data_IF_884134491913
#
_entry.id   IF_884134491913
#
_cell.length_a   1.000
_cell.length_b   1.000
_cell.length_c   1.000
_cell.angle_alpha   90.00
_cell.angle_beta   90.00
_cell.angle_gamma   90.00
#
_symmetry.space_group_name_H-M   'P 1'
#
loop_
_entity.id
_entity.type
_entity.pdbx_description
1 polymer ?
#
# COMPACT_ATOMS: atom_id res chain seq x y z
N UNK A 1 -14.55 0.78 13.63
CA UNK A 1 -14.38 1.62 12.29
C UNK A 1 -15.75 1.97 11.69
N UNK A 2 -16.81 2.91 11.58
CA UNK A 2 -17.47 2.68 10.82
C UNK A 2 -17.71 4.51 10.25
N UNK A 3 -16.87 4.18 9.17
CA UNK A 3 -16.89 5.92 8.69
C UNK A 3 -17.49 5.93 7.45
N UNK A 4 -18.66 6.57 7.44
CA UNK A 4 -19.78 6.99 6.87
C UNK A 4 -19.11 6.97 5.11
N UNK A 5 -17.93 7.32 4.95
CA UNK A 5 -17.68 7.41 3.08
C UNK A 5 -17.29 6.24 2.89
N UNK A 6 -17.53 5.16 3.52
CA UNK A 6 -16.67 3.88 3.31
C UNK A 6 -18.33 2.84 3.31
N UNK A 7 -19.25 3.61 3.57
CA UNK A 7 -20.52 2.26 3.69
C UNK A 7 -20.59 1.25 5.05
N UNK A 8 -19.21 1.41 6.00
CA UNK A 8 -19.27 0.50 6.43
C UNK A 8 -18.10 -0.25 6.41
N UNK A 9 -17.59 -1.13 7.57
CA UNK A 9 -16.59 -1.75 7.31
C UNK A 9 -16.26 -3.43 6.64
N UNK A 10 -17.86 -4.10 5.75
CA UNK A 10 -17.98 -4.70 5.41
C UNK A 10 -17.73 -4.45 3.76
N UNK A 11 -17.63 -2.98 3.60
CA UNK A 11 -16.95 -2.90 2.26
C UNK A 11 -15.53 -2.63 2.11
N UNK A 12 -14.81 -3.03 2.93
CA UNK A 12 -13.44 -2.18 3.00
C UNK A 12 -12.53 -3.49 1.88
N UNK A 13 -11.86 -2.90 1.09
CA UNK A 13 -10.84 -3.78 0.01
C UNK A 13 -10.15 -5.08 1.39
N UNK A 14 -10.35 -4.70 2.28
CA UNK A 14 -9.87 -5.65 3.21
C UNK A 14 -10.82 -6.84 3.70
N UNK A 15 -11.76 -7.09 3.61
CA UNK A 15 -13.00 -7.39 3.93
C UNK A 15 -14.18 -7.89 3.17
N UNK A 16 -14.61 -7.10 2.03
CA UNK A 16 -15.54 -7.03 1.42
C UNK A 16 -15.78 -8.25 0.34
N UNK A 17 -14.42 -8.55 0.31
CA UNK A 17 -14.23 -9.94 -0.93
C UNK A 17 -14.09 -11.76 -0.28
N UNK A 18 -14.38 -11.21 1.27
CA UNK A 18 -14.29 -12.64 1.61
C UNK A 18 -15.38 -13.60 1.38
N UNK A 19 -15.55 -14.58 0.37
CA UNK A 19 -16.65 -15.08 0.42
C UNK A 19 -16.32 -16.97 1.01
N UNK A 20 -15.01 -16.89 1.38
CA UNK A 20 -14.73 -18.75 1.66
C UNK A 20 -15.51 -18.89 3.37
N UNK A 21 -16.23 -17.74 4.33
CA UNK A 21 -16.21 -18.20 5.43
C UNK A 21 -17.56 -19.20 5.60
N UNK A 22 -17.52 -19.77 6.77
CA UNK A 22 -18.77 -20.19 6.71
C UNK A 22 -19.88 -18.70 7.56
N UNK A 23 -20.60 -18.54 7.40
CA UNK A 23 -21.71 -17.44 8.31
C UNK A 23 -21.22 -16.15 7.14
N UNK A 24 -21.99 -15.19 8.58
CA UNK A 24 -21.24 -13.87 8.04
C UNK A 24 -19.52 -13.19 8.39
N UNK A 25 -18.98 -12.71 7.24
CA UNK A 25 -17.57 -11.83 7.11
C UNK A 25 -17.23 -10.95 8.71
N UNK A 26 -18.42 -10.17 8.72
CA UNK A 26 -18.68 -9.16 9.81
C UNK A 26 -19.28 -10.15 11.06
N UNK A 27 -19.33 -10.95 11.57
CA UNK A 27 -19.28 -11.92 12.65
C UNK A 27 -17.99 -12.35 13.76
N UNK A 28 -17.17 -12.28 12.12
CA UNK A 28 -15.67 -12.56 12.63
C UNK A 28 -14.89 -11.57 12.65
N UNK A 29 -15.09 -10.26 11.90
CA UNK A 29 -14.28 -8.66 11.86
C UNK A 29 -14.09 -8.35 13.26
N UNK A 30 -13.13 -8.13 13.81
CA UNK A 30 -12.36 -7.53 15.06
C UNK A 30 -12.76 -8.54 16.23
N UNK A 31 -13.36 -9.89 15.75
CA UNK A 31 -13.83 -10.60 17.29
C UNK A 31 -12.82 -11.15 17.84
N UNK A 32 -11.69 -11.91 16.97
CA UNK A 32 -10.34 -12.21 18.01
C UNK A 32 -9.33 -11.19 18.36
N UNK A 33 -8.97 -11.23 19.79
CA UNK A 33 -7.56 -10.56 19.94
C UNK A 33 -6.64 -11.64 20.03
N UNK A 34 -5.67 -11.09 18.76
CA UNK A 34 -4.67 -12.14 18.69
C UNK A 34 -3.18 -10.82 19.77
N UNK A 35 -3.50 -10.52 20.00
CA UNK A 35 -2.10 -9.70 20.93
C UNK A 35 -3.22 -8.68 21.52
N UNK A 36 -2.68 -8.74 23.04
CA UNK A 36 -3.10 -8.17 24.30
C UNK A 36 -2.23 -6.64 24.41
N UNK A 37 -2.19 -5.49 24.19
CA UNK A 37 -1.47 -4.67 23.92
C UNK A 37 -1.97 -3.65 25.38
N UNK A 38 -1.00 -2.98 26.04
CA UNK A 38 -0.30 -2.10 26.98
C UNK A 38 -1.25 -1.09 26.55
N UNK A 39 -1.53 0.16 27.36
CA UNK A 39 -2.19 1.16 26.69
C UNK A 39 -0.76 1.78 26.14
N UNK A 40 0.29 2.42 26.71
CA UNK A 40 1.62 2.66 25.81
C UNK A 40 1.76 2.07 24.64
N UNK A 41 1.89 0.35 24.39
CA UNK A 41 2.05 0.09 23.12
C UNK A 41 1.02 0.02 22.27
N UNK A 42 -0.34 0.23 23.09
CA UNK A 42 -0.97 0.50 21.54
C UNK A 42 -0.97 1.89 21.22
N UNK A 43 -0.55 2.68 22.32
CA UNK A 43 -0.82 4.12 21.63
C UNK A 43 0.66 4.58 20.96
N UNK A 44 1.95 3.20 20.51
CA UNK A 44 2.99 3.59 19.98
C UNK A 44 2.40 3.26 18.51
N UNK A 45 1.56 1.66 18.64
CA UNK A 45 1.04 1.14 17.16
C UNK A 45 0.38 2.43 16.64
N UNK A 46 -0.72 3.36 17.35
CA UNK A 46 -1.68 4.20 16.58
C UNK A 46 -0.68 5.22 16.17
N UNK A 47 0.48 5.79 16.66
CA UNK A 47 1.63 6.78 16.49
C UNK A 47 2.37 6.34 15.16
N UNK A 48 2.23 5.63 15.31
CA UNK A 48 3.76 4.73 13.92
C UNK A 48 2.22 4.10 12.90
N UNK A 49 1.49 3.84 13.12
CA UNK A 49 0.11 3.12 11.83
C UNK A 49 -0.36 4.48 11.11
N UNK A 50 -0.42 5.74 11.97
CA UNK A 50 -0.76 6.89 11.39
C UNK A 50 -0.21 7.93 10.56
N UNK A 51 1.33 7.57 10.81
CA UNK A 51 2.35 7.78 9.79
C UNK A 51 2.68 7.25 8.60
N UNK A 52 2.12 5.88 8.10
CA UNK A 52 2.37 5.30 7.19
C UNK A 52 1.51 5.17 6.30
N UNK A 53 2.24 5.38 4.80
CA UNK A 53 1.09 5.37 4.22
C UNK A 53 1.60 4.09 3.05
N UNK A 54 0.78 4.10 1.96
CA UNK A 54 1.05 3.13 0.65
C UNK A 54 0.42 3.71 -0.97
N UNK A 55 1.28 3.26 -1.58
CA UNK A 55 1.21 4.06 -2.95
C UNK A 55 -0.22 3.84 -3.77
N UNK A 56 -1.39 3.49 -3.71
CA UNK A 56 -2.62 2.84 -3.95
C UNK A 56 -3.26 3.75 -3.07
N UNK A 57 -3.26 4.55 -2.42
CA UNK A 57 -4.29 5.40 -1.73
C UNK A 57 -4.36 6.99 -1.26
N UNK A 58 -5.01 7.39 -0.32
CA UNK A 58 -4.04 8.89 0.36
C UNK A 58 -5.05 8.03 1.86
N UNK A 59 -5.29 7.14 2.39
CA UNK A 59 -5.25 6.39 3.63
C UNK A 59 -3.90 6.22 4.55
N UNK A 60 -3.82 6.44 5.78
CA UNK A 60 -3.00 6.00 6.72
C UNK A 60 -2.89 4.27 7.16
N UNK A 61 -2.00 3.98 7.67
CA UNK A 61 -2.72 2.46 8.16
C UNK A 61 -3.52 2.18 9.21
N UNK A 62 -3.24 3.39 10.14
CA UNK A 62 -4.58 3.80 10.99
C UNK A 62 -5.65 3.24 10.65
N UNK A 63 -6.30 3.63 9.21
CA UNK A 63 -6.97 2.94 9.03
C UNK A 63 -6.97 2.01 7.82
N UNK A 64 -6.95 0.46 8.17
CA UNK A 64 -6.42 -0.51 7.23
C UNK A 64 -7.44 -0.87 6.39
N UNK A 65 -8.00 -0.16 5.82
CA UNK A 65 -9.29 -0.37 4.68
C UNK A 65 -8.84 -1.54 3.49
N UNK A 66 -7.78 -1.76 3.78
CA UNK A 66 -7.15 -2.61 2.25
C UNK A 66 -5.96 -3.56 3.41
N UNK A 67 -5.80 -4.96 2.14
CA UNK A 67 -5.12 -6.05 2.91
C UNK A 67 -3.72 -5.90 3.16
N UNK A 68 -2.67 -4.44 2.05
CA UNK A 68 -1.62 -3.75 2.85
C UNK A 68 -1.95 -3.47 4.51
N UNK A 69 -3.03 -2.56 4.33
CA UNK A 69 -2.55 -1.92 5.31
C UNK A 69 -3.56 -2.71 6.60
N UNK A 70 -3.93 -4.03 6.69
CA UNK A 70 -4.34 -4.76 7.94
C UNK A 70 -2.69 -5.54 8.06
N UNK A 71 -1.71 -5.61 6.65
CA UNK A 71 -0.85 -6.31 7.65
C UNK A 71 0.09 -5.62 8.23
N UNK A 72 0.31 -4.24 7.54
CA UNK A 72 1.22 -3.15 7.92
C UNK A 72 0.82 -3.45 9.45
N UNK A 73 -0.79 -3.20 9.75
CA UNK A 73 -1.37 -3.11 11.51
C UNK A 73 -0.97 -4.24 12.02
N UNK A 74 -1.56 -5.17 11.19
CA UNK A 74 -0.85 -6.43 12.48
C UNK A 74 0.79 -6.65 12.72
N UNK A 75 1.34 -6.33 11.75
CA UNK A 75 3.37 -6.95 12.19
C UNK A 75 3.28 -5.79 12.99
N UNK A 76 2.63 -4.23 13.19
CA UNK A 76 3.14 -3.41 14.35
C UNK A 76 2.69 -4.02 15.91
N UNK A 77 1.41 -4.19 15.15
CA UNK A 77 0.53 -4.84 16.70
C UNK A 77 1.66 -6.21 17.54
N UNK A 78 2.08 -6.67 16.36
CA UNK A 78 3.11 -7.95 16.28
C UNK A 78 4.38 -7.77 17.45
N UNK A 79 4.85 -6.31 16.88
CA UNK A 79 6.00 -5.83 17.39
C UNK A 79 6.03 -4.69 18.41
N UNK A 80 4.98 -4.41 18.71
CA UNK A 80 4.60 -3.31 20.16
C UNK A 80 4.30 -4.74 21.03
N UNK A 81 3.62 -5.74 20.66
CA UNK A 81 3.98 -6.46 21.63
C UNK A 81 5.05 -7.61 22.01
N UNK A 82 5.90 -7.44 21.36
CA UNK A 82 7.60 -7.71 21.79
C UNK A 82 8.27 -6.35 22.69
N UNK A 83 7.78 -5.37 22.98
CA UNK A 83 8.44 -4.24 23.18
C UNK A 83 9.11 -3.85 22.32
N UNK A 84 9.12 -3.78 20.97
CA UNK A 84 10.05 -3.05 20.04
C UNK A 84 10.15 -1.87 20.12
N UNK A 85 10.92 -1.07 19.78
CA UNK A 85 10.90 0.25 20.11
C UNK A 85 10.55 1.13 18.44
N UNK A 86 9.89 2.81 18.84
CA UNK A 86 9.26 3.02 18.11
C UNK A 86 10.39 2.93 16.46
N UNK A 87 11.81 3.34 16.65
CA UNK A 87 12.43 3.58 15.40
C UNK A 87 12.70 2.09 14.78
N UNK A 88 12.37 0.85 15.24
CA UNK A 88 12.81 -0.17 14.94
C UNK A 88 11.25 -0.47 14.26
N UNK A 89 10.23 -0.11 15.19
CA UNK A 89 8.99 -0.20 14.14
C UNK A 89 8.95 0.84 12.59
N UNK A 90 9.76 2.12 12.60
CA UNK A 90 9.68 2.33 11.10
C UNK A 90 10.68 1.83 10.16
N UNK A 91 11.67 1.59 11.25
CA UNK A 91 12.62 0.37 10.26
C UNK A 91 11.93 -0.47 9.53
N UNK A 92 11.47 -0.93 10.22
CA UNK A 92 10.62 -2.43 9.78
C UNK A 92 9.52 -2.00 8.69
N UNK A 93 9.12 -1.19 8.88
CA UNK A 93 8.00 -0.56 8.30
C UNK A 93 8.63 -0.12 7.28
N UNK A 94 9.36 0.14 6.91
CA UNK A 94 10.28 0.56 5.60
C UNK A 94 10.62 0.04 4.58
N UNK A 95 11.66 -1.40 5.24
CA UNK A 95 11.94 -2.25 4.88
C UNK A 95 10.47 -3.11 4.01
N UNK A 96 9.63 -3.76 5.06
CA UNK A 96 8.16 -4.37 4.26
C UNK A 96 7.73 -3.90 3.01
N UNK A 97 7.06 -2.36 3.51
CA UNK A 97 6.93 -1.56 2.55
C UNK A 97 7.84 -1.72 0.98
N UNK A 98 8.91 -1.34 0.99
CA UNK A 98 9.51 -1.58 0.40
C UNK A 98 10.07 -2.67 -0.92
N UNK A 99 9.29 -3.71 -0.12
CA UNK A 99 9.33 -5.27 -0.48
C UNK A 99 8.22 -5.04 -0.92
N UNK A 100 6.89 -5.01 -0.77
CA UNK A 100 5.67 -4.83 -0.96
C UNK A 100 5.55 -3.83 -2.45
N UNK A 101 6.22 -2.33 -2.46
CA UNK A 101 6.15 -1.58 -3.25
C UNK A 101 7.35 -1.80 -4.08
N UNK A 102 8.16 -2.77 -4.40
CA UNK A 102 9.73 -2.37 -5.16
C UNK A 102 9.62 -1.23 -5.95
N UNK A 103 8.67 -1.20 -7.65
CA UNK A 103 9.21 -0.05 -8.06
C UNK A 103 8.79 1.15 -7.55
N UNK A 104 8.14 1.51 -6.61
CA UNK A 104 7.92 2.55 -5.74
C UNK A 104 9.00 3.13 -4.97
N UNK A 105 9.55 2.08 -4.40
CA UNK A 105 10.80 2.59 -3.51
C UNK A 105 12.03 2.87 -4.22
N UNK A 106 11.92 2.00 -5.02
CA UNK A 106 13.36 2.37 -6.02
C UNK A 106 13.31 3.48 -6.91
N UNK A 107 12.21 4.38 -7.16
CA UNK A 107 11.59 5.67 -7.91
C UNK A 107 12.02 6.69 -6.61
N UNK A 108 11.34 6.17 -5.12
CA UNK A 108 11.76 6.93 -4.38
C UNK A 108 13.32 7.15 -3.60
N UNK A 109 13.91 6.44 -3.73
CA UNK A 109 15.01 6.25 -3.57
C UNK A 109 16.30 6.86 -4.78
N UNK A 110 15.40 6.57 -5.95
CA UNK A 110 16.30 7.90 -7.02
C UNK A 110 16.39 9.23 -7.09
N UNK A 111 14.46 9.56 -6.63
CA UNK A 111 14.71 11.03 -6.14
C UNK A 111 15.45 11.26 -4.92
N UNK A 112 15.66 10.81 -3.95
CA UNK A 112 16.53 10.59 -2.81
C UNK A 112 17.69 11.39 -2.93
N UNK A 113 18.37 9.80 -4.17
CA UNK A 113 19.86 10.22 -4.75
C UNK A 113 20.12 11.83 -5.54
N UNK A 114 19.12 12.10 -6.09
CA UNK A 114 19.10 13.09 -6.71
C UNK A 114 19.11 14.40 -6.37
N UNK A 115 18.45 14.05 -5.07
CA UNK A 115 18.78 15.30 -3.90
C UNK A 115 20.25 15.31 -2.68
N UNK A 116 21.16 13.95 -3.29
CA UNK A 116 22.12 14.23 -2.50
C UNK A 116 22.06 13.27 -1.31
N UNK A 117 20.45 12.43 -1.06
CA UNK A 117 20.90 12.10 0.27
C UNK A 117 21.14 9.96 -0.32
N UNK A 118 21.55 8.88 0.23
CA UNK A 118 21.51 8.11 -0.14
C UNK A 118 20.32 7.25 0.82
N UNK A 119 20.08 5.59 0.20
CA UNK A 119 18.99 4.67 0.45
C UNK A 119 19.05 4.99 1.99
N UNK A 120 20.33 4.24 2.72
CA UNK A 120 20.67 4.16 3.93
C UNK A 120 20.58 5.67 4.82
N UNK A 121 20.90 6.91 4.34
CA UNK A 121 20.60 7.94 5.27
C UNK A 121 19.29 8.24 5.32
N UNK A 122 18.14 8.08 4.75
CA UNK A 122 16.84 8.52 4.47
C UNK A 122 16.27 8.22 5.67
N UNK A 123 15.46 8.97 6.13
CA UNK A 123 14.48 9.12 7.16
C UNK A 123 12.99 8.26 6.88
N UNK A 124 13.18 6.93 7.71
CA UNK A 124 12.02 6.44 7.53
C UNK A 124 10.01 6.65 7.71
N UNK A 125 10.18 7.48 8.40
CA UNK A 125 8.89 7.87 8.82
C UNK A 125 8.76 8.46 7.79
N UNK A 126 9.66 9.76 7.53
CA UNK A 126 9.73 10.55 5.94
C UNK A 126 9.23 9.62 4.94
N UNK A 127 9.78 8.52 4.65
CA UNK A 127 9.86 8.17 3.47
C UNK A 127 8.34 7.12 3.82
N UNK A 128 8.00 7.22 4.02
CA UNK A 128 6.32 6.19 4.72
C UNK A 128 5.53 7.14 4.67
N UNK A 129 5.72 8.22 5.22
CA UNK A 129 4.86 9.16 5.19
C UNK A 129 3.94 9.14 4.12
N UNK A 130 3.03 10.60 4.01
CA UNK A 130 1.69 11.02 2.87
C UNK A 130 2.61 11.52 1.19
N UNK A 131 3.25 12.62 1.96
CA UNK A 131 4.95 13.00 0.69
C UNK A 131 5.06 12.37 -0.10
N UNK A 132 5.50 11.01 0.39
CA UNK A 132 6.65 10.12 -0.47
C UNK A 132 5.38 8.90 -0.47
N UNK A 133 4.50 7.83 -0.05
CA UNK A 133 4.15 6.50 0.15
C UNK A 133 2.30 7.02 -0.10
N UNK A 134 2.10 7.74 -0.14
CA UNK A 134 0.46 8.24 -0.30
C UNK A 134 0.66 8.05 -1.69
N UNK A 135 -0.38 8.02 -2.63
CA UNK A 135 -0.95 7.80 -4.00
C UNK A 135 -0.39 9.19 -4.73
N UNK A 136 -1.14 10.67 -4.24
CA UNK A 136 -0.78 11.77 -4.82
C UNK A 136 0.46 12.24 -4.06
N UNK A 137 1.17 11.96 -3.24
CA UNK A 137 2.51 12.07 -2.87
C UNK A 137 3.42 11.21 -3.67
N UNK A 138 3.52 10.22 -3.77
CA UNK A 138 3.98 9.18 -5.09
C UNK A 138 3.86 9.64 -6.03
N UNK A 139 2.76 10.20 -6.98
CA UNK A 139 2.91 10.53 -7.70
C UNK A 139 3.74 11.90 -8.42
N UNK A 140 3.52 12.72 -7.25
CA UNK A 140 4.37 13.96 -7.63
C UNK A 140 5.69 13.72 -7.76
N UNK A 141 6.31 12.48 -6.50
CA UNK A 141 7.92 11.89 -6.52
C UNK A 141 8.35 11.33 -7.99
N UNK A 142 7.33 10.67 -8.20
CA UNK A 142 7.58 9.70 -9.37
C UNK A 142 7.49 11.05 -10.88
N UNK A 143 6.71 12.13 -11.17
CA UNK A 143 6.57 13.07 -11.88
C UNK A 143 8.38 13.85 -12.45
N UNK A 144 8.97 13.66 -11.06
CA UNK A 144 10.18 14.55 -10.74
C UNK A 144 11.49 13.73 -11.01
N UNK A 145 11.17 12.06 -11.04
CA UNK A 145 12.24 11.01 -11.19
C UNK A 145 12.19 11.17 -12.97
N UNK A 146 13.22 11.72 -13.52
CA UNK A 146 13.64 11.00 -15.22
C UNK A 146 13.77 9.59 -15.09
N UNK A 147 12.92 8.88 -15.32
CA UNK A 147 13.24 7.19 -15.70
C UNK A 147 14.29 7.15 -16.72
N UNK A 148 14.77 6.29 -16.13
CA UNK A 148 16.01 5.95 -17.07
C UNK A 148 15.40 5.09 -18.25
N UNK A 149 15.14 5.53 -20.21
CA UNK A 149 15.09 5.23 -21.31
C UNK A 149 15.10 3.83 -20.66
N UNK A 150 13.96 2.80 -20.66
CA UNK A 150 14.00 1.90 -21.32
C UNK A 150 14.01 1.45 -22.38
N UNK A 151 15.17 1.20 -22.95
CA UNK A 151 14.99 0.81 -24.58
C UNK A 151 13.60 -0.33 -24.81
N UNK A 152 13.27 0.38 -25.49
CA UNK A 152 11.77 -0.47 -26.07
C UNK A 152 12.49 -1.92 -26.68
N UNK A 153 11.70 -2.91 -26.20
CA UNK A 153 12.14 -4.49 -26.81
C UNK A 153 11.74 -5.10 -26.36
N UNK A 154 10.03 -5.67 -26.90
CA UNK A 154 9.67 -7.06 -26.34
C UNK A 154 8.27 -6.79 -25.96
N UNK A 155 7.95 -6.82 -27.13
CA UNK A 155 6.39 -6.70 -27.25
C UNK A 155 5.69 -8.72 -26.95
N UNK A 156 5.06 -9.18 -25.93
CA UNK A 156 4.72 -10.56 -26.32
C UNK A 156 3.30 -10.52 -26.03
N UNK A 157 2.66 -10.88 -27.35
CA UNK A 157 0.95 -10.37 -27.58
C UNK A 157 1.00 -11.74 -27.74
N UNK A 158 0.23 -12.30 -26.83
CA UNK A 158 -0.77 -13.28 -26.84
C UNK A 158 -1.28 -13.74 -28.18
N UNK A 159 0.07 -14.65 -28.91
CA UNK A 159 -1.20 -14.99 -29.71
C UNK A 159 -2.08 -16.09 -29.15
N UNK A 160 -3.67 -16.06 -29.47
CA UNK A 160 -4.56 -16.74 -28.80
C UNK A 160 -5.52 -16.89 -30.31
N UNK A 161 -4.89 -17.63 -31.38
CA UNK A 161 -6.07 -18.37 -32.33
C UNK A 161 -6.18 -17.31 -33.66
N UNK A 162 -6.13 -17.76 -34.64
CA UNK A 162 -5.97 -17.61 -36.18
C UNK A 162 -7.63 -18.48 -36.03
N UNK A 163 -7.86 -17.14 -36.30
CA UNK A 163 -9.82 -17.11 -36.83
C UNK A 163 -9.66 -16.04 -38.21
N UNK A 164 -10.07 -16.81 -39.07
CA UNK A 164 -9.97 -16.08 -40.63
C UNK A 164 -11.14 -14.40 -40.50
N UNK A 165 -10.19 -13.87 -41.58
CA UNK A 165 -11.15 -12.52 -41.96
C UNK A 165 -12.12 -12.53 -42.38
N UNK A 166 -13.01 -11.78 -41.50
CA UNK A 166 -14.01 -11.28 -43.31
C UNK A 166 -14.60 -9.40 -42.93
N UNK A 167 -14.60 -8.47 -44.12
CA UNK A 167 -14.72 -7.22 -43.65
C UNK A 167 -16.18 -6.55 -43.21
N UNK A 168 -15.33 -5.15 -42.60
CA UNK A 168 -16.40 -3.80 -42.94
C UNK A 168 -17.40 -3.77 -42.43
N UNK A 169 -18.25 -2.85 -41.52
CA UNK A 169 -18.69 -1.66 -41.77
C UNK A 169 -18.63 -0.88 -41.05
N UNK A 170 -18.72 0.61 -41.20
CA UNK A 170 -18.32 2.14 -40.04
C UNK A 170 -19.07 2.05 -39.21
N UNK A 171 -18.93 2.74 -38.24
CA UNK A 171 -19.35 4.51 -37.81
C UNK A 171 -19.41 4.18 -36.17
N UNK A 172 -19.12 5.59 -35.62
CA UNK A 172 -19.28 6.46 -35.06
C UNK A 172 -18.24 7.14 -33.65
N UNK A 173 -18.05 8.15 -33.93
CA UNK A 173 -17.20 9.10 -32.51
C UNK A 173 -18.71 9.25 -31.90
N UNK A 174 -18.59 9.97 -30.46
CA UNK A 174 -18.87 10.86 -29.25
C UNK A 174 -20.07 10.16 -29.16
N UNK A 175 -20.68 10.09 -27.71
CA UNK A 175 -20.57 10.89 -26.61
C UNK A 175 -19.69 10.55 -25.09
#
# INVERSE_FOLDING_TARGET
MTDKAYGGAQNFASTGGWTIAEGNPMDHYSRHLFFNLTSEQQSLVEKVASGIYRPCCGNSTHFPDCNHGMAMLGLLELMASQDTSEQEMWNAALAVNSYWFPDTYLTIATYMKDKGVDWEDVNPREMLGASYSSASGYARIASQVVAPQQNGGGGCSVDAGSAAASPRQQSGCNI
#
